data_IF_774353567036
#
_entry.id   IF_774353567036
#
_cell.length_a   1.000
_cell.length_b   1.000
_cell.length_c   1.000
_cell.angle_alpha   90.00
_cell.angle_beta   90.00
_cell.angle_gamma   90.00
#
_symmetry.space_group_name_H-M   'P 1'
#
loop_
_entity.id
_entity.type
_entity.pdbx_description
1 polymer ?
#
# COMPACT_ATOMS: atom_id res chain seq x y z
N UNK A 1 3.36 7.88 -6.27
CA UNK A 1 2.47 6.48 -5.96
C UNK A 1 1.09 6.73 -7.28
N UNK A 2 0.72 5.80 -7.94
CA UNK A 2 -0.57 5.54 -8.52
C UNK A 2 -1.44 5.30 -7.37
N UNK A 3 -2.69 6.08 -7.87
CA UNK A 3 -3.96 6.25 -6.91
C UNK A 3 -5.13 5.57 -8.02
N UNK A 4 -5.42 4.38 -7.61
CA UNK A 4 -6.61 3.87 -7.49
C UNK A 4 -7.80 3.33 -6.49
N UNK A 5 -9.06 3.31 -6.16
CA UNK A 5 -9.68 3.33 -5.14
C UNK A 5 -10.67 2.23 -5.58
N UNK A 6 -10.44 2.14 -7.13
CA UNK A 6 -11.30 0.58 -7.69
C UNK A 6 -10.74 -0.74 -7.17
N UNK A 7 -9.16 -0.56 -6.55
CA UNK A 7 -8.78 -1.81 -6.86
C UNK A 7 -8.85 -2.39 -5.19
N UNK A 8 -9.69 -1.50 -4.02
CA UNK A 8 -9.62 -1.23 -2.71
C UNK A 8 -8.51 -1.93 -2.04
N UNK A 9 -6.89 -2.36 -2.42
CA UNK A 9 -6.09 -2.48 -2.13
C UNK A 9 -4.83 -1.71 -2.07
N UNK A 10 -4.00 -1.54 -1.15
CA UNK A 10 -2.48 -0.71 -1.46
C UNK A 10 -1.70 -2.13 -2.09
N UNK A 11 -1.21 -1.26 -2.62
CA UNK A 11 -0.13 -2.55 -3.96
C UNK A 11 1.56 -1.50 -3.42
N UNK A 12 2.37 -2.48 -3.17
CA UNK A 12 3.75 -2.00 -3.52
C UNK A 12 4.37 -3.43 -4.41
N UNK A 13 5.36 -2.77 -5.45
CA UNK A 13 6.33 -3.78 -5.91
C UNK A 13 7.23 -4.13 -4.83
N UNK A 14 7.93 -5.51 -5.17
CA UNK A 14 8.90 -6.19 -4.59
C UNK A 14 9.87 -5.40 -5.08
N UNK A 15 10.51 -4.82 -6.16
CA UNK A 15 10.87 -4.16 -6.41
C UNK A 15 11.87 -2.77 -5.38
N UNK A 16 10.43 -2.25 -5.65
CA UNK A 16 10.58 -1.35 -4.44
C UNK A 16 11.01 -1.38 -3.13
N UNK A 17 10.04 -2.23 -2.27
CA UNK A 17 10.72 -3.06 -1.24
C UNK A 17 12.27 -3.25 -1.18
N UNK A 18 12.62 -3.82 -2.01
CA UNK A 18 14.25 -4.25 -1.90
C UNK A 18 14.98 -2.67 -1.97
N UNK A 19 14.92 -1.88 -3.19
CA UNK A 19 15.27 -0.63 -3.13
C UNK A 19 15.41 -0.16 -1.55
N UNK A 20 14.45 -0.03 -1.32
CA UNK A 20 14.15 1.60 -0.32
C UNK A 20 13.83 0.88 1.06
N UNK A 21 13.08 -0.60 1.32
CA UNK A 21 12.64 -0.56 2.86
C UNK A 21 13.69 -1.84 2.90
N UNK A 22 14.64 -2.46 2.26
CA UNK A 22 15.78 -3.26 2.45
C UNK A 22 14.92 -4.87 2.62
N UNK A 23 15.19 -6.03 3.28
CA UNK A 23 14.50 -7.26 3.64
C UNK A 23 14.38 -7.26 4.71
N UNK A 24 13.14 -6.54 4.91
CA UNK A 24 11.89 -5.99 6.24
C UNK A 24 11.51 -7.16 5.91
N UNK A 25 10.63 -8.16 7.82
CA UNK A 25 10.04 -9.01 7.64
C UNK A 25 8.76 -8.74 7.07
N UNK A 26 8.36 -9.72 6.14
CA UNK A 26 6.71 -9.54 5.47
C UNK A 26 5.94 -10.48 6.28
N UNK A 27 4.81 -10.32 6.25
CA UNK A 27 3.85 -11.31 6.64
C UNK A 27 3.07 -11.82 6.18
N UNK A 28 3.13 -13.04 6.20
CA UNK A 28 2.45 -14.07 5.14
C UNK A 28 1.08 -13.66 4.49
N UNK A 29 1.10 -14.07 3.16
CA UNK A 29 -0.20 -14.14 2.26
C UNK A 29 -0.92 -14.94 1.50
N UNK A 30 -1.81 -15.14 1.47
CA UNK A 30 -2.96 -15.82 0.55
C UNK A 30 -3.19 -14.40 -0.35
N UNK A 31 -3.13 -13.50 -0.86
CA UNK A 31 -3.75 -12.80 -1.59
C UNK A 31 -3.11 -12.85 -3.04
N UNK A 32 -3.79 -12.73 -3.88
CA UNK A 32 -3.64 -12.73 -5.73
C UNK A 32 -4.04 -11.58 -6.09
N UNK A 33 -3.37 -11.43 -7.08
CA UNK A 33 -3.35 -9.80 -8.20
C UNK A 33 -3.61 -10.14 -9.42
N UNK A 34 -4.92 -9.31 -10.16
CA UNK A 34 -5.03 -9.72 -11.42
C UNK A 34 -4.83 -8.85 -12.28
N UNK A 35 -3.78 -8.97 -13.01
CA UNK A 35 -3.03 -8.05 -13.61
C UNK A 35 -3.52 -8.21 -15.06
N UNK A 36 -4.10 -9.34 -15.72
CA UNK A 36 -4.42 -9.47 -17.08
C UNK A 36 -5.49 -10.41 -17.52
N UNK A 37 -6.14 -10.85 -18.19
CA UNK A 37 -6.96 -11.75 -18.48
C UNK A 37 -5.91 -13.28 -18.55
N UNK A 38 -6.35 -13.72 -17.43
CA UNK A 38 -5.82 -15.02 -17.18
C UNK A 38 -4.39 -15.17 -16.45
N UNK A 39 -3.93 -13.93 -16.02
CA UNK A 39 -2.81 -13.39 -15.02
C UNK A 39 -2.92 -13.38 -14.43
N UNK A 40 -2.35 -13.96 -12.86
CA UNK A 40 -2.94 -13.72 -11.91
C UNK A 40 -1.02 -14.12 -11.39
N UNK A 41 -1.07 -12.97 -10.12
CA UNK A 41 0.30 -12.78 -9.31
C UNK A 41 -0.04 -13.52 -8.20
N UNK A 42 0.67 -14.17 -7.42
CA UNK A 42 0.70 -14.31 -5.81
C UNK A 42 1.05 -13.43 -4.99
N UNK A 43 0.73 -12.96 -3.93
CA UNK A 43 1.55 -12.19 -2.80
C UNK A 43 2.80 -12.68 -2.30
N UNK A 44 3.73 -11.79 -2.58
CA UNK A 44 4.87 -12.21 -1.12
C UNK A 44 4.66 -11.97 -0.23
N UNK A 45 4.00 -11.32 0.30
CA UNK A 45 3.31 -11.00 1.83
C UNK A 45 2.55 -9.40 1.81
N UNK A 46 2.86 -9.13 3.25
CA UNK A 46 1.99 -8.10 3.51
C UNK A 46 3.21 -7.16 4.48
N UNK A 47 3.40 -5.96 4.40
CA UNK A 47 4.01 -5.10 5.03
C UNK A 47 3.02 -3.44 5.48
N UNK A 48 2.95 -3.55 7.12
CA UNK A 48 2.10 -3.40 7.88
C UNK A 48 2.64 -2.05 8.39
N UNK A 49 1.72 -1.09 8.80
CA UNK A 49 1.84 0.44 9.21
C UNK A 49 3.07 0.96 8.42
N UNK A 50 3.28 0.95 7.19
CA UNK A 50 3.92 1.77 6.27
C UNK A 50 3.27 3.51 6.21
N UNK A 51 4.47 3.95 6.46
CA UNK A 51 3.70 5.18 7.03
C UNK A 51 3.77 6.16 5.58
N UNK A 52 2.55 7.24 5.33
CA UNK A 52 2.61 7.58 4.57
C UNK A 52 2.08 9.15 4.77
N UNK A 53 2.74 9.67 3.87
CA UNK A 53 2.53 11.67 4.45
C UNK A 53 1.87 12.20 2.93
N UNK A 54 0.39 12.79 3.11
CA UNK A 54 -0.01 13.77 2.41
C UNK A 54 -0.82 15.35 3.08
N UNK A 55 -0.15 15.71 2.77
CA UNK A 55 -0.47 17.21 3.00
C UNK A 55 -0.43 17.67 4.55
N UNK A 56 0.54 17.21 4.98
CA UNK A 56 1.24 16.65 6.61
C UNK A 56 0.24 15.99 7.76
N UNK A 57 -0.44 14.94 6.40
CA UNK A 57 -0.98 13.82 8.00
C UNK A 57 -0.19 12.83 7.71
N UNK A 58 0.13 12.33 8.71
CA UNK A 58 0.85 11.05 8.57
C UNK A 58 -0.10 9.78 8.28
N UNK A 59 -0.25 8.80 7.62
CA UNK A 59 -1.13 7.82 7.19
C UNK A 59 -0.67 6.63 7.40
N UNK A 60 -0.79 5.73 8.15
CA UNK A 60 0.02 4.04 8.38
C UNK A 60 -1.18 2.96 7.98
N UNK A 61 -0.58 2.53 6.61
CA UNK A 61 -1.50 2.00 5.50
C UNK A 61 -0.17 0.52 5.99
N UNK A 62 -1.13 -0.37 5.41
CA UNK A 62 -1.16 -2.00 4.96
C UNK A 62 -0.72 -1.91 3.52
N UNK A 63 0.53 -2.71 2.95
CA UNK A 63 0.77 -2.58 1.84
C UNK A 63 0.70 -4.33 1.36
N UNK A 64 0.17 -4.65 0.43
CA UNK A 64 0.60 -6.39 -0.21
C UNK A 64 1.49 -5.71 -1.15
N UNK A 65 2.60 -7.12 -1.16
CA UNK A 65 3.51 -7.10 -2.24
C UNK A 65 3.57 -8.07 -3.23
N UNK A 66 3.74 -7.39 -4.32
CA UNK A 66 3.80 -8.12 -5.17
C UNK A 66 4.81 -7.85 -6.74
N UNK A 67 5.07 -9.50 -7.26
CA UNK A 67 5.80 -8.89 -8.00
C UNK A 67 5.24 -8.39 -9.57
N UNK A 68 5.37 -6.92 -9.22
CA UNK A 68 4.53 -6.27 -10.70
C UNK A 68 5.59 -5.19 -11.10
N UNK A 69 5.89 -4.60 -12.36
CA UNK A 69 6.62 -3.87 -12.72
C UNK A 69 6.18 -2.78 -13.23
N UNK A 70 4.57 -2.47 -14.01
CA UNK A 70 4.38 -1.10 -13.90
C UNK A 70 4.20 -0.04 -12.98
N UNK A 71 4.28 -0.10 -11.86
CA UNK A 71 4.60 0.71 -11.09
C UNK A 71 5.14 0.27 -9.59
N UNK A 72 5.70 0.92 -8.88
CA UNK A 72 6.48 0.90 -7.45
C UNK A 72 5.19 0.73 -6.58
N UNK A 73 4.15 2.06 -6.49
CA UNK A 73 3.07 1.63 -5.57
C UNK A 73 1.85 1.93 -5.91
N UNK A 74 0.96 1.41 -5.66
CA UNK A 74 -0.37 1.58 -6.12
C UNK A 74 -1.28 1.71 -4.14
N UNK A 75 -1.65 3.18 -4.12
CA UNK A 75 -3.14 3.60 -3.24
C UNK A 75 -4.22 3.24 -4.18
N UNK A 76 -5.16 2.08 -3.53
CA UNK A 76 -6.23 1.71 -4.05
C UNK A 76 -7.25 1.38 -2.39
N UNK A 77 -6.82 1.69 -1.28
CA UNK A 77 -7.78 2.06 -0.18
C UNK A 77 -8.40 3.62 -0.48
N UNK A 78 -9.50 3.69 -0.11
CA UNK A 78 -10.54 5.14 -0.34
C UNK A 78 -9.54 5.85 0.85
N UNK A 79 -8.53 7.20 -0.05
CA UNK A 79 -7.86 7.68 1.22
C UNK A 79 -8.83 9.31 1.53
N UNK A 80 -9.53 9.35 1.26
CA UNK A 80 -10.76 10.35 1.12
C UNK A 80 -11.35 10.27 3.02
N UNK A 81 -12.00 8.73 2.91
CA UNK A 81 -11.76 8.74 4.45
C UNK A 81 -11.43 8.43 5.24
N UNK A 82 -9.67 8.08 5.27
CA UNK A 82 -9.45 7.98 5.92
C UNK A 82 -8.70 9.49 6.61
N UNK A 83 -8.90 10.24 5.75
CA UNK A 83 -8.80 11.39 5.95
C UNK A 83 -10.11 12.09 7.11
N UNK A 84 -11.09 11.65 6.41
CA UNK A 84 -12.26 12.57 7.10
C UNK A 84 -11.90 11.69 8.69
N UNK A 85 -11.60 10.64 9.10
CA UNK A 85 -11.48 9.64 10.09
C UNK A 85 -10.54 9.95 10.70
N UNK A 86 -9.32 10.69 10.58
CA UNK A 86 -7.95 10.93 11.05
C UNK A 86 -8.74 12.28 12.19
N UNK A 87 -8.27 12.36 13.39
CA UNK A 87 -8.51 13.42 14.35
C UNK A 87 -8.02 14.34 13.48
N UNK A 88 -8.13 15.75 13.47
CA UNK A 88 -8.14 16.94 12.97
C UNK A 88 -7.11 17.44 14.29
N UNK A 89 -5.55 16.61 13.97
CA UNK A 89 -5.15 16.68 15.51
C UNK A 89 -4.32 18.23 15.34
N UNK A 90 -4.99 19.17 15.47
CA UNK A 90 -4.61 20.75 16.16
C UNK A 90 -5.66 20.84 17.37
N UNK A 91 -5.46 20.50 18.15
CA UNK A 91 -5.29 20.98 19.61
C UNK A 91 -5.06 19.91 20.85
N UNK A 92 -3.73 19.50 21.15
CA UNK A 92 -2.72 19.56 22.29
C UNK A 92 -3.33 20.42 23.57
N UNK A 93 -4.24 20.19 24.61
CA UNK A 93 -3.93 20.51 25.28
C UNK A 93 -3.03 19.91 26.59
#
# INVERSE_FOLDING_TARGET
ALYNPKVGANIMSTSFVLTHLGENPLAPTNKTFWIAPCSIIEGVGIMHKVPIWHENIEVALDFHIFEVYDFNILIGHPIEKLFLDAPILGTLN
#
